data_IF_973083705205
#
_entry.id   IF_973083705205
#
_cell.length_a   1.000
_cell.length_b   1.000
_cell.length_c   1.000
_cell.angle_alpha   90.00
_cell.angle_beta   90.00
_cell.angle_gamma   90.00
#
_symmetry.space_group_name_H-M   'P 1'
#
loop_
_entity.id
_entity.type
_entity.pdbx_description
1 polymer ?
#
# COMPACT_ATOMS: atom_id res chain seq x y z
N UNK A 1 -46.55 -11.37 -11.11
CA UNK A 1 -46.22 -10.10 -11.38
C UNK A 1 -45.93 -9.03 -10.60
N UNK A 2 -46.09 -9.13 -9.80
CA UNK A 2 -45.46 -8.26 -8.39
C UNK A 2 -44.19 -8.41 -8.19
N UNK A 3 -44.09 -9.73 -8.03
CA UNK A 3 -42.67 -10.41 -7.61
C UNK A 3 -41.41 -10.26 -8.52
N UNK A 4 -42.38 -10.53 -9.90
CA UNK A 4 -41.14 -10.23 -10.82
C UNK A 4 -40.40 -8.65 -11.02
N UNK A 5 -41.39 -7.48 -11.01
CA UNK A 5 -40.55 -6.25 -10.68
C UNK A 5 -39.83 -5.85 -9.75
N UNK A 6 -39.91 -6.77 -8.75
CA UNK A 6 -39.38 -6.21 -7.17
C UNK A 6 -37.88 -7.11 -8.07
N UNK A 7 -37.98 -8.36 -8.43
CA UNK A 7 -36.52 -8.72 -8.66
C UNK A 7 -35.82 -7.90 -9.83
N UNK A 8 -36.67 -7.31 -10.96
CA UNK A 8 -36.08 -6.40 -11.42
C UNK A 8 -35.55 -5.15 -11.23
N UNK A 9 -35.95 -4.53 -10.04
CA UNK A 9 -35.57 -3.41 -9.12
C UNK A 9 -34.17 -3.35 -8.11
N UNK A 10 -34.02 -5.19 -8.05
CA UNK A 10 -32.94 -5.38 -7.71
C UNK A 10 -31.87 -5.62 -8.22
N UNK A 11 -32.54 -6.12 -9.27
CA UNK A 11 -30.96 -6.83 -10.80
C UNK A 11 -30.45 -5.23 -11.00
N UNK A 12 -31.46 -4.20 -11.51
CA UNK A 12 -31.11 -2.83 -11.75
C UNK A 12 -30.03 -2.23 -10.77
N UNK A 13 -30.23 -2.68 -9.48
CA UNK A 13 -29.72 -1.98 -8.30
C UNK A 13 -28.44 -2.34 -8.22
N UNK A 14 -28.21 -3.65 -7.87
CA UNK A 14 -26.99 -4.52 -8.25
C UNK A 14 -26.12 -4.36 -9.53
N UNK A 15 -26.34 -4.35 -10.51
CA UNK A 15 -25.67 -3.55 -11.95
C UNK A 15 -24.83 -2.67 -11.90
N UNK A 16 -26.05 -1.24 -11.33
CA UNK A 16 -25.73 -0.29 -10.72
C UNK A 16 -23.97 -0.03 -9.77
N UNK A 17 -24.35 -0.98 -8.59
CA UNK A 17 -23.27 -0.63 -7.65
C UNK A 17 -22.10 -1.83 -8.24
N UNK A 18 -22.61 -2.56 -9.03
CA UNK A 18 -20.96 -3.50 -9.53
C UNK A 18 -20.41 -2.21 -10.72
N UNK A 19 -21.05 -1.18 -11.40
CA UNK A 19 -20.75 -0.84 -12.31
C UNK A 19 -19.55 0.73 -11.43
N UNK A 20 -20.26 0.96 -10.56
CA UNK A 20 -19.54 2.06 -9.68
C UNK A 20 -18.52 1.29 -9.46
N UNK A 21 -18.09 0.00 -8.18
CA UNK A 21 -17.13 -0.86 -7.44
C UNK A 21 -15.89 -1.19 -8.90
N UNK A 22 -16.18 -1.08 -10.33
CA UNK A 22 -15.28 -1.64 -11.41
C UNK A 22 -14.66 -0.52 -11.44
N UNK A 23 -15.55 0.51 -11.92
CA UNK A 23 -14.67 2.42 -11.75
C UNK A 23 -14.12 2.65 -11.42
N UNK A 24 -14.00 1.94 -9.59
CA UNK A 24 -13.37 2.53 -8.44
C UNK A 24 -12.07 2.04 -8.53
N UNK A 25 -12.30 0.36 -8.98
CA UNK A 25 -11.31 -0.82 -9.21
C UNK A 25 -10.25 -0.02 -10.13
N UNK A 26 -10.52 0.56 -11.46
CA UNK A 26 -10.21 1.49 -12.23
C UNK A 26 -9.02 2.77 -12.01
N UNK A 27 -9.81 3.16 -10.84
CA UNK A 27 -9.19 4.61 -9.96
C UNK A 27 -8.01 4.36 -9.40
N UNK A 28 -8.54 3.53 -8.26
CA UNK A 28 -7.60 2.65 -7.85
C UNK A 28 -6.45 2.00 -8.40
N UNK A 29 -6.27 1.63 -9.34
CA UNK A 29 -4.92 0.92 -10.09
C UNK A 29 -4.73 2.07 -10.90
N UNK A 30 -5.21 3.45 -11.44
CA UNK A 30 -4.42 4.96 -12.01
C UNK A 30 -4.07 5.40 -10.71
N UNK A 31 -4.64 5.83 -9.70
CA UNK A 31 -4.00 6.25 -8.25
C UNK A 31 -2.71 5.37 -7.72
N UNK A 32 -2.55 4.47 -8.04
CA UNK A 32 -1.57 3.71 -7.82
C UNK A 32 -0.33 3.66 -8.50
N UNK A 33 -0.74 3.80 -9.99
CA UNK A 33 0.33 3.86 -10.96
C UNK A 33 1.09 5.25 -10.75
N UNK A 34 0.27 6.16 -10.28
CA UNK A 34 0.65 7.88 -10.43
C UNK A 34 1.45 8.35 -9.34
N UNK A 35 0.60 7.88 -7.98
CA UNK A 35 0.88 8.82 -6.94
C UNK A 35 2.05 7.70 -5.71
N UNK A 36 2.09 6.60 -5.64
CA UNK A 36 2.85 6.07 -4.83
C UNK A 36 3.44 4.55 -5.50
N UNK A 37 4.58 4.67 -7.05
CA UNK A 37 5.70 3.66 -7.61
C UNK A 37 6.47 4.65 -8.04
N UNK A 38 6.42 6.18 -7.20
CA UNK A 38 8.06 6.40 -7.03
C UNK A 38 8.95 5.63 -6.07
N UNK A 39 9.43 4.90 -6.08
CA UNK A 39 10.66 4.14 -5.55
C UNK A 39 11.17 2.91 -4.54
N UNK A 40 10.06 3.12 -3.53
CA UNK A 40 10.18 2.46 -2.28
C UNK A 40 8.78 1.45 -1.70
N UNK A 41 7.68 1.36 -2.67
CA UNK A 41 6.61 0.27 -2.45
C UNK A 41 7.47 -0.62 -3.41
N UNK A 42 8.39 -1.94 -2.65
CA UNK A 42 8.53 -3.67 -3.47
C UNK A 42 7.39 -3.97 -4.22
N UNK A 43 7.46 -3.61 -5.47
CA UNK A 43 6.24 -4.30 -6.82
C UNK A 43 5.87 -5.86 -6.10
N UNK A 44 4.82 -5.82 -5.45
CA UNK A 44 4.48 -7.15 -4.67
C UNK A 44 4.91 -8.19 -5.49
N UNK A 45 5.73 -8.71 -4.73
CA UNK A 45 7.01 -9.68 -5.64
C UNK A 45 5.71 -10.56 -6.45
N UNK A 46 5.85 -11.25 -7.74
CA UNK A 46 4.97 -12.02 -8.08
C UNK A 46 5.22 -13.23 -7.35
N UNK A 47 6.19 -13.94 -6.67
CA UNK A 47 6.77 -15.20 -5.91
C UNK A 47 5.63 -14.41 -4.32
N UNK A 48 5.61 -13.69 -3.92
CA UNK A 48 4.96 -12.96 -2.40
C UNK A 48 3.50 -13.14 -3.00
N UNK A 49 2.92 -13.19 -3.99
CA UNK A 49 1.60 -12.94 -4.11
C UNK A 49 1.10 -14.33 -4.52
N UNK A 50 2.18 -15.09 -5.39
CA UNK A 50 1.97 -17.07 -5.50
C UNK A 50 1.92 -17.43 -4.07
N UNK A 51 2.96 -17.06 -3.28
CA UNK A 51 2.46 -17.47 -1.46
C UNK A 51 2.05 -17.51 -0.93
N UNK A 52 1.36 -16.35 -0.84
CA UNK A 52 0.12 -15.99 -0.06
C UNK A 52 -1.20 -16.74 -0.78
N UNK A 53 -1.06 -16.85 -2.19
CA UNK A 53 -2.50 -17.16 -2.92
C UNK A 53 -2.49 -18.44 -2.60
N UNK A 54 -1.67 -19.55 -2.27
CA UNK A 54 -0.92 -20.94 -2.20
C UNK A 54 -1.20 -21.01 -0.68
N UNK A 55 -1.12 -20.21 0.36
CA UNK A 55 -1.26 -20.43 1.74
C UNK A 55 -2.67 -20.10 2.15
N UNK A 56 -3.71 -19.32 1.30
CA UNK A 56 -4.60 -18.67 1.70
C UNK A 56 -5.54 -19.78 2.53
N UNK A 57 -5.97 -19.96 3.69
CA UNK A 57 -6.87 -20.93 4.23
C UNK A 57 -8.20 -20.47 4.69
N UNK A 58 -9.31 -20.87 3.87
CA UNK A 58 -10.55 -20.04 4.10
C UNK A 58 -11.08 -20.19 5.63
N UNK A 59 -11.82 -19.08 5.78
CA UNK A 59 -11.95 -18.94 7.18
C UNK A 59 -13.33 -19.26 7.65
N UNK A 60 -14.03 -19.37 7.02
CA UNK A 60 -15.68 -19.67 7.00
C UNK A 60 -16.25 -20.52 5.57
N UNK A 61 -17.35 -20.91 5.44
CA UNK A 61 -18.24 -21.69 4.87
C UNK A 61 -18.11 -21.30 3.07
N UNK A 62 -18.56 -19.36 3.13
CA UNK A 62 -18.73 -18.69 2.39
C UNK A 62 -17.19 -18.31 1.98
N UNK A 63 -15.66 -19.07 2.06
CA UNK A 63 -14.69 -18.90 1.42
C UNK A 63 -14.57 -20.13 0.65
N UNK A 64 -13.71 -19.88 -0.62
CA UNK A 64 -13.20 -21.21 -1.33
C UNK A 64 -11.63 -21.07 -1.30
N UNK A 65 -10.94 -22.22 -1.54
CA UNK A 65 -9.49 -22.54 -1.28
C UNK A 65 -9.18 -21.96 -2.83
N UNK A 66 -8.23 -20.94 -3.18
CA UNK A 66 -7.57 -20.43 -4.78
C UNK A 66 -7.44 -21.56 -5.20
N UNK A 67 -7.75 -21.60 -6.09
CA UNK A 67 -7.51 -22.42 -8.04
C UNK A 67 -6.61 -22.12 -8.03
N UNK A 68 -5.67 -23.81 -8.03
CA UNK A 68 -4.89 -23.30 -8.63
C UNK A 68 -4.73 -22.73 -10.36
N UNK A 69 -5.61 -23.27 -11.10
CA UNK A 69 -6.04 -22.77 -12.29
C UNK A 69 -5.80 -21.08 -12.34
N UNK A 70 -6.34 -20.39 -11.53
CA UNK A 70 -6.30 -19.26 -10.79
C UNK A 70 -5.10 -18.10 -10.57
N UNK A 71 -4.20 -19.28 -10.10
CA UNK A 71 -2.51 -18.63 -9.95
C UNK A 71 -1.79 -19.06 -11.32
N UNK A 72 -2.07 -19.91 -11.51
CA UNK A 72 -1.67 -19.78 -12.78
C UNK A 72 -2.05 -18.84 -14.25
N UNK A 73 -2.84 -18.10 -13.77
CA UNK A 73 -3.21 -16.82 -14.76
C UNK A 73 -2.97 -15.91 -14.44
N UNK A 74 -2.68 -15.55 -12.98
CA UNK A 74 -1.84 -14.56 -12.32
C UNK A 74 -0.03 -14.41 -12.80
N UNK A 75 0.37 -16.22 -12.53
CA UNK A 75 1.66 -16.13 -12.80
C UNK A 75 2.17 -15.82 -14.72
N UNK A 76 1.14 -15.87 -15.27
CA UNK A 76 0.80 -15.41 -16.89
C UNK A 76 1.30 -14.13 -17.40
N UNK A 77 -0.10 -13.27 -15.95
CA UNK A 77 0.15 -12.18 -15.99
C UNK A 77 1.02 -11.36 -15.50
N UNK A 78 1.87 -12.00 -14.92
CA UNK A 78 3.03 -11.01 -14.51
C UNK A 78 3.93 -11.47 -14.85
N UNK A 79 4.03 -12.46 -15.58
CA UNK A 79 5.23 -13.10 -16.14
C UNK A 79 6.27 -11.83 -17.07
N UNK A 80 6.06 -10.88 -17.73
CA UNK A 80 6.86 -9.73 -18.21
C UNK A 80 7.35 -8.72 -17.54
N UNK A 81 6.73 -9.05 -15.91
CA UNK A 81 7.76 -8.00 -14.95
C UNK A 81 9.11 -8.45 -14.68
N UNK A 82 9.77 -7.55 -14.95
CA UNK A 82 11.65 -7.64 -14.66
C UNK A 82 11.53 -7.23 -12.93
N UNK A 83 11.17 -8.48 -12.33
CA UNK A 83 11.44 -8.39 -11.31
C UNK A 83 12.37 -9.44 -10.55
N UNK A 84 12.69 -9.12 -8.94
CA UNK A 84 14.00 -10.08 -8.82
C UNK A 84 13.55 -11.41 -8.13
N UNK A 85 14.11 -12.47 -8.53
CA UNK A 85 13.44 -13.72 -7.64
C UNK A 85 13.31 -13.39 -6.62
N UNK A 86 13.45 -12.96 -5.47
CA UNK A 86 13.37 -12.84 -3.75
C UNK A 86 12.34 -12.37 -3.14
N UNK A 87 11.92 -13.69 -2.71
CA UNK A 87 10.61 -13.63 -1.69
C UNK A 87 10.37 -13.16 -0.71
N UNK A 88 11.76 -13.03 0.24
CA UNK A 88 11.74 -11.93 1.42
C UNK A 88 12.09 -10.88 0.99
N UNK A 89 11.66 -9.97 1.90
CA UNK A 89 12.27 -8.54 1.81
C UNK A 89 13.49 -8.61 3.06
N UNK A 90 14.61 -7.99 2.40
CA UNK A 90 15.62 -7.46 3.36
C UNK A 90 14.68 -6.63 4.14
N UNK A 91 15.06 -6.79 5.35
CA UNK A 91 15.10 -6.28 6.85
C UNK A 91 16.02 -5.03 6.96
N UNK A 92 17.66 -5.52 6.44
CA UNK A 92 18.01 -4.74 6.82
C UNK A 92 18.39 -4.05 5.85
N UNK A 93 17.58 -3.37 4.82
CA UNK A 93 17.82 -2.75 3.78
C UNK A 93 17.63 -0.96 4.39
N UNK A 94 18.70 -0.28 4.29
CA UNK A 94 18.93 1.34 4.57
C UNK A 94 18.60 2.17 3.61
N UNK A 95 17.75 3.03 3.51
CA UNK A 95 17.85 3.39 2.88
C UNK A 95 18.42 5.07 2.90
N UNK A 96 18.98 4.96 1.67
CA UNK A 96 19.91 6.50 1.94
C UNK A 96 19.84 7.89 2.65
N UNK A 97 19.62 8.43 3.40
CA UNK A 97 19.48 9.71 4.60
C UNK A 97 20.09 11.01 3.73
N UNK A 98 19.19 11.61 3.56
CA UNK A 98 19.17 12.98 2.88
C UNK A 98 18.79 14.15 4.02
N UNK A 99 19.95 14.88 4.01
CA UNK A 99 19.51 16.32 4.93
C UNK A 99 19.50 17.56 4.60
N UNK A 100 18.45 17.40 3.42
CA UNK A 100 17.83 18.86 3.07
C UNK A 100 18.00 20.19 4.04
N UNK A 101 18.17 21.35 3.75
CA UNK A 101 17.85 22.26 3.98
C UNK A 101 16.89 22.85 5.16
N UNK A 102 16.71 22.94 5.85
CA UNK A 102 15.38 23.21 6.54
C UNK A 102 15.50 24.37 7.88
N UNK A 103 15.12 25.66 7.40
CA UNK A 103 14.93 26.66 8.41
C UNK A 103 14.59 26.93 9.67
N UNK A 104 14.72 27.00 10.55
CA UNK A 104 14.19 27.44 11.68
C UNK A 104 13.71 29.09 12.19
N UNK A 105 12.79 28.98 12.32
CA UNK A 105 12.16 30.39 12.84
C UNK A 105 12.69 30.99 14.53
N UNK A 106 13.64 29.98 15.29
CA UNK A 106 13.86 30.54 16.31
C UNK A 106 15.11 31.48 16.43
N UNK A 107 14.75 32.28 16.77
CA UNK A 107 15.23 33.70 17.37
C UNK A 107 16.54 33.36 18.41
N UNK A 108 17.81 33.22 17.60
CA UNK A 108 18.64 33.00 18.63
C UNK A 108 18.67 33.90 19.98
N UNK A 109 18.67 34.71 19.71
CA UNK A 109 18.32 36.06 21.08
C UNK A 109 17.56 35.97 21.92
N UNK A 110 16.48 34.59 22.16
CA UNK A 110 15.38 34.03 23.02
C UNK A 110 16.01 33.36 23.75
N UNK A 111 16.93 32.52 23.39
CA UNK A 111 17.60 31.48 23.32
C UNK A 111 18.15 31.25 24.83
N UNK A 112 17.68 30.43 25.97
CA UNK A 112 18.23 30.52 27.13
C UNK A 112 18.42 29.18 27.37
N UNK A 113 19.73 29.36 28.04
CA UNK A 113 19.93 28.10 28.96
C UNK A 113 19.51 27.40 29.99
N UNK A 114 19.06 26.18 30.14
CA UNK A 114 18.34 25.61 31.63
C UNK A 114 19.77 25.03 32.37
N UNK A 115 19.66 25.76 33.91
CA UNK A 115 20.54 25.47 34.72
C UNK A 115 21.06 23.74 35.22
N UNK A 116 19.87 22.90 34.83
CA UNK A 116 20.26 21.23 34.98
C UNK A 116 20.78 21.17 33.79
N UNK A 117 21.27 21.71 32.85
CA UNK A 117 22.35 21.41 32.27
C UNK A 117 23.68 22.17 32.67
N UNK A 118 23.87 22.32 33.69
CA UNK A 118 25.31 22.52 34.25
C UNK A 118 26.16 22.96 33.41
N UNK A 119 26.03 23.92 32.57
CA UNK A 119 26.59 24.95 31.71
C UNK A 119 27.11 25.96 31.96
N UNK A 120 27.67 26.29 33.64
CA UNK A 120 27.61 27.68 34.46
C UNK A 120 29.07 28.44 33.70
N UNK A 121 30.07 27.63 33.21
CA UNK A 121 30.92 28.24 32.29
C UNK A 121 31.00 28.49 31.21
N UNK A 122 29.48 29.00 30.34
CA UNK A 122 29.18 29.55 29.49
C UNK A 122 28.81 30.86 29.27
N UNK A 123 29.41 31.63 28.84
CA UNK A 123 28.91 32.98 29.06
C UNK A 123 28.03 33.73 27.57
N UNK A 124 26.56 34.11 27.79
CA UNK A 124 25.99 34.26 26.67
C UNK A 124 26.61 35.90 25.86
N UNK A 125 26.64 36.02 24.86
CA UNK A 125 27.01 37.25 23.68
C UNK A 125 26.12 37.76 23.53
#
# INVERSE_FOLDING_TARGET
MEQLEKQDKTVRKLKKQLKVFAKKIGELEAQKRCNMIGRNTPSILMMMIVKVLNLYTPVNEFEERVSVAFIRTIQIRLRDRKESPQLLMDTKNIYPVTFPFNPSSLALETIQIPSSLNLLFLTRV
#
